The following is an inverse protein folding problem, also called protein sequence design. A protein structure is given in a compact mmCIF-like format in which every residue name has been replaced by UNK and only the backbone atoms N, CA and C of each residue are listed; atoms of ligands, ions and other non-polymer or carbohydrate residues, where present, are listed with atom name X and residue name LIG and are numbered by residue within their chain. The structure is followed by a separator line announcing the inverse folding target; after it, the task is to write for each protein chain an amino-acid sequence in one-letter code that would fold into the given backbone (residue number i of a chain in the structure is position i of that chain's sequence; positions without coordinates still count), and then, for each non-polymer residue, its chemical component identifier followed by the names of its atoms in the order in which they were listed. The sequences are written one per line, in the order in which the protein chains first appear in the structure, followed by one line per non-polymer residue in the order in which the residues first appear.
data_IF_603048923087
#
_entry.id   IF_603048923087
#
_cell.length_a   1.000
_cell.length_b   1.000
_cell.length_c   1.000
_cell.angle_alpha   90.00
_cell.angle_beta   90.00
_cell.angle_gamma   90.00
#
_symmetry.space_group_name_H-M   'P 1'
#
loop_
_entity.id
_entity.type
_entity.pdbx_description
1 polymer ?
#
# COMPACT_ATOMS: atom_id res chain seq x y z
N UNK A 1 -12.20 9.50 1.90
CA UNK A 1 -12.15 9.10 2.96
C UNK A 1 -12.42 9.62 4.48
N UNK A 2 -11.12 9.49 4.44
CA UNK A 2 -10.69 9.48 6.16
C UNK A 2 -11.56 10.73 6.78
N UNK A 3 -11.16 12.16 5.94
CA UNK A 3 -11.77 13.08 6.47
C UNK A 3 -13.18 12.90 6.63
N UNK A 4 -13.98 12.48 5.82
CA UNK A 4 -15.09 12.26 5.64
C UNK A 4 -16.00 11.02 6.72
N UNK A 5 -15.21 10.75 7.05
CA UNK A 5 -15.43 9.53 7.84
C UNK A 5 -15.19 9.59 9.43
N UNK A 6 -14.14 9.97 9.58
CA UNK A 6 -13.14 9.80 11.20
C UNK A 6 -13.27 11.81 11.36
N UNK A 7 -13.55 12.63 10.69
CA UNK A 7 -13.58 14.36 11.18
C UNK A 7 -14.50 14.55 11.74
N UNK A 8 -15.74 13.49 11.73
CA UNK A 8 -17.04 13.94 12.14
C UNK A 8 -17.01 13.67 13.49
N UNK A 9 -17.16 15.14 14.52
CA UNK A 9 -17.34 14.77 16.26
C UNK A 9 -15.92 15.19 16.43
N UNK A 10 -15.10 15.46 15.88
CA UNK A 10 -13.15 15.52 16.10
C UNK A 10 -12.94 16.57 16.42
N UNK A 11 -12.31 17.65 16.99
CA UNK A 11 -11.94 18.97 16.77
C UNK A 11 -10.51 18.56 15.79
N UNK A 12 -10.21 17.57 15.93
CA UNK A 12 -9.27 17.26 14.33
C UNK A 12 -9.68 16.90 13.07
N UNK A 13 -8.94 17.07 12.20
CA UNK A 13 -9.58 16.60 10.74
C UNK A 13 -9.16 14.88 10.32
N UNK A 14 -10.27 14.59 10.03
CA UNK A 14 -9.39 12.56 10.10
C UNK A 14 -8.98 12.43 9.78
N UNK A 15 -8.00 12.38 9.02
CA UNK A 15 -6.65 12.11 9.36
C UNK A 15 -5.43 12.22 10.06
N UNK A 16 -5.80 13.46 11.11
CA UNK A 16 -5.05 13.46 12.25
C UNK A 16 -5.77 12.65 13.23
N UNK A 17 -6.93 11.64 13.32
CA UNK A 17 -7.18 11.12 14.46
C UNK A 17 -6.56 9.63 14.63
N UNK A 18 -6.11 8.81 15.63
CA UNK A 18 -5.94 7.80 15.42
C UNK A 18 -6.15 6.36 14.48
N UNK A 19 -7.80 6.55 14.69
CA UNK A 19 -8.51 5.94 13.87
C UNK A 19 -8.28 6.35 12.17
N UNK A 20 -8.01 7.46 11.63
CA UNK A 20 -7.82 7.99 10.16
C UNK A 20 -6.13 7.57 10.07
N UNK A 21 -5.37 7.62 11.01
CA UNK A 21 -3.84 7.58 10.76
C UNK A 21 -3.62 5.79 10.21
N UNK A 22 -4.28 5.01 11.21
CA UNK A 22 -4.59 3.34 11.05
C UNK A 22 -5.22 3.37 9.36
N UNK A 23 -6.12 3.85 9.37
CA UNK A 23 -6.85 3.37 7.72
C UNK A 23 -5.85 4.28 6.57
N UNK A 24 -4.96 4.95 6.78
CA UNK A 24 -4.19 5.61 5.97
C UNK A 24 -2.82 4.53 5.95
N UNK A 25 -2.57 3.77 7.19
CA UNK A 25 -1.27 2.91 7.03
C UNK A 25 -1.82 1.73 6.65
N UNK A 26 -2.84 0.74 7.09
CA UNK A 26 -3.19 -0.39 6.69
C UNK A 26 -4.18 -0.30 5.82
N UNK A 27 -5.27 0.76 5.25
CA UNK A 27 -6.17 0.58 4.58
C UNK A 27 -7.33 -0.29 5.21
N UNK A 28 -8.42 -0.45 4.53
CA UNK A 28 -9.90 -1.49 5.21
C UNK A 28 -9.42 -2.17 5.53
N UNK A 29 -10.04 -2.43 6.76
CA UNK A 29 -9.78 -3.38 7.69
C UNK A 29 -11.05 -4.58 7.23
N UNK A 30 -10.35 -6.09 7.72
CA UNK A 30 -11.35 -7.12 6.88
C UNK A 30 -12.52 -7.31 7.81
N UNK A 31 -12.67 -6.46 8.92
CA UNK A 31 -13.86 -6.89 9.55
C UNK A 31 -14.04 -5.76 10.69
N UNK A 32 -14.43 -5.44 10.91
CA UNK A 32 -14.84 -3.49 11.77
C UNK A 32 -16.36 -3.73 12.73
N UNK A 33 -15.98 -3.96 13.85
CA UNK A 33 -16.87 -4.31 15.20
C UNK A 33 -16.98 -2.83 15.97
N UNK A 34 -18.14 -2.29 16.13
CA UNK A 34 -18.62 -1.07 16.83
C UNK A 34 -19.56 -1.48 18.12
N UNK A 35 -18.51 -1.13 18.86
CA UNK A 35 -19.16 -1.21 20.51
C UNK A 35 -19.86 -0.29 20.93
N UNK A 36 -20.58 0.23 20.47
CA UNK A 36 -21.27 1.84 21.26
C UNK A 36 -22.47 1.92 22.18
N UNK A 37 -23.02 2.44 23.04
CA UNK A 37 -23.65 2.49 23.55
C UNK A 37 -23.87 1.59 24.76
N UNK A 38 -22.69 0.55 25.33
CA UNK A 38 -22.53 -0.37 26.79
C UNK A 38 -22.80 0.94 27.83
N UNK A 39 -23.56 0.20 28.72
CA UNK A 39 -23.49 1.03 30.32
C UNK A 39 -22.21 1.15 30.92
N UNK A 40 -21.85 0.28 30.83
CA UNK A 40 -20.81 0.11 32.03
C UNK A 40 -19.15 0.00 31.20
N UNK A 41 -19.14 -0.11 29.68
CA UNK A 41 -18.06 0.29 29.13
C UNK A 41 -18.03 0.84 27.94
N UNK A 42 -16.94 1.80 27.80
CA UNK A 42 -16.52 2.89 26.63
C UNK A 42 -16.84 2.42 25.56
N UNK A 43 -17.30 3.15 24.73
CA UNK A 43 -17.11 3.26 22.95
C UNK A 43 -16.18 2.67 22.33
N UNK A 44 -15.87 1.28 22.23
CA UNK A 44 -14.72 0.88 21.64
C UNK A 44 -14.99 0.52 20.11
N UNK A 45 -13.87 0.50 19.05
CA UNK A 45 -14.01 0.19 17.90
C UNK A 45 -13.03 -0.88 17.55
N UNK A 46 -13.49 -2.08 17.48
CA UNK A 46 -12.31 -2.96 16.83
C UNK A 46 -11.95 -3.54 15.73
N UNK A 47 -10.75 -3.42 15.01
CA UNK A 47 -10.37 -3.31 13.92
C UNK A 47 -9.84 -4.83 13.43
N UNK A 48 -10.47 -5.68 12.60
CA UNK A 48 -9.55 -6.82 12.32
C UNK A 48 -8.61 -6.95 11.03
N UNK A 49 -7.50 -7.41 10.85
CA UNK A 49 -6.66 -7.51 9.73
C UNK A 49 -5.72 -8.85 9.40
N UNK A 50 -6.11 -9.38 8.47
CA UNK A 50 -5.18 -10.43 8.24
C UNK A 50 -4.28 -10.34 6.95
N UNK A 51 -3.46 -11.02 6.76
CA UNK A 51 -2.92 -11.27 5.33
C UNK A 51 -1.39 -10.43 5.60
N UNK A 52 -1.03 -9.61 5.93
CA UNK A 52 -0.03 -8.54 6.14
C UNK A 52 1.54 -8.75 6.61
N UNK A 53 1.57 -9.88 6.14
CA UNK A 53 3.10 -10.76 6.88
C UNK A 53 3.84 -9.78 5.74
N UNK A 54 3.70 -9.72 4.78
CA UNK A 54 4.44 -8.97 3.94
C UNK A 54 5.29 -7.53 4.25
N UNK A 55 4.27 -7.03 5.07
CA UNK A 55 4.91 -5.76 5.87
C UNK A 55 5.25 -6.30 7.54
N UNK A 56 5.86 -7.25 7.80
CA UNK A 56 6.82 -7.92 9.00
C UNK A 56 5.31 -7.66 10.33
N UNK A 57 4.41 -7.78 10.12
CA UNK A 57 3.23 -7.97 10.70
C UNK A 57 2.82 -9.61 10.78
N UNK A 58 2.09 -9.59 11.88
CA UNK A 58 1.03 -11.17 12.65
C UNK A 58 0.30 -11.62 11.31
N UNK A 59 0.37 -12.61 11.55
CA UNK A 59 -0.64 -13.43 10.20
C UNK A 59 -2.07 -12.51 10.38
N UNK A 60 -2.64 -12.67 11.88
CA UNK A 60 -3.85 -11.92 12.02
C UNK A 60 -3.98 -11.19 13.08
N UNK A 61 -4.36 -9.96 13.04
CA UNK A 61 -4.07 -9.20 14.84
C UNK A 61 -5.59 -8.39 14.57
N UNK A 62 -5.73 -7.59 15.53
CA UNK A 62 -6.61 -6.38 16.31
C UNK A 62 -6.00 -5.20 16.10
N UNK A 63 -6.73 -3.95 15.74
CA UNK A 63 -5.99 -2.58 16.27
C UNK A 63 -7.45 -2.22 16.72
N UNK A 64 -7.29 -1.86 18.25
CA UNK A 64 -8.61 -1.54 19.23
C UNK A 64 -8.22 0.21 19.19
N UNK A 65 -9.96 0.52 19.32
CA UNK A 65 -9.75 1.96 19.30
C UNK A 65 -10.85 2.38 20.96
N UNK A 66 -10.58 3.09 21.54
CA UNK A 66 -11.77 3.06 23.11
C UNK A 66 -11.72 4.94 22.78
N UNK A 67 -12.99 5.80 23.10
CA UNK A 67 -13.19 7.33 23.79
C UNK A 67 -13.04 7.46 25.26
N UNK A 68 -12.54 8.18 25.88
CA UNK A 68 -12.74 8.30 26.96
C UNK A 68 -14.11 9.09 27.38
N UNK A 69 -14.36 9.68 26.44
CA UNK A 69 -16.00 10.22 26.97
C UNK A 69 -16.41 10.17 25.43
N UNK A 70 -17.78 10.70 25.43
CA UNK A 70 -18.98 10.96 24.66
C UNK A 70 -18.77 11.83 23.38
N UNK A 71 -18.11 12.88 23.75
CA UNK A 71 -17.23 13.96 22.91
C UNK A 71 -15.76 14.21 22.76
N UNK A 72 -15.44 12.82 23.00
CA UNK A 72 -13.16 12.35 23.18
C UNK A 72 -13.15 11.85 21.74
N UNK A 73 -12.23 12.04 21.20
CA UNK A 73 -11.61 11.44 20.29
C UNK A 73 -11.69 9.46 20.40
N UNK A 74 -11.27 9.22 19.50
CA UNK A 74 -11.04 7.79 19.41
C UNK A 74 -9.64 7.55 19.57
N UNK A 75 -9.03 7.29 20.41
CA UNK A 75 -7.79 6.71 20.75
C UNK A 75 -7.34 5.31 20.64
N UNK A 76 -6.12 5.25 19.83
CA UNK A 76 -5.35 3.89 19.35
C UNK A 76 -5.06 2.99 21.14
N UNK A 77 -5.97 2.21 21.34
CA UNK A 77 -5.83 1.37 22.74
C UNK A 77 -3.77 0.71 22.76
N UNK A 78 -3.66 0.83 23.63
CA UNK A 78 -2.21 -0.56 24.11
C UNK A 78 -2.86 -1.09 25.18
N UNK A 79 -2.39 -2.64 24.99
CA UNK A 79 -2.85 -3.41 26.38
C UNK A 79 -2.44 -2.75 27.23
N UNK A 80 -0.55 -3.01 26.94
CA UNK A 80 0.54 -2.76 27.77
C UNK A 80 0.35 -1.02 28.70
N UNK A 81 0.33 -0.23 27.58
CA UNK A 81 -0.10 1.50 28.41
C UNK A 81 -1.00 1.85 29.01
N UNK A 82 -2.31 1.33 28.55
CA UNK A 82 -3.69 1.29 28.58
C UNK A 82 -4.52 0.48 30.16
N UNK A 83 -3.89 -0.90 29.16
CA UNK A 83 -4.81 -1.74 30.17
C UNK A 83 -6.26 -2.56 29.93
N UNK A 84 -6.56 -3.17 30.34
CA UNK A 84 -8.06 -3.98 30.47
C UNK A 84 -8.83 -2.80 30.77
N UNK A 85 -8.31 -2.07 32.16
CA UNK A 85 -9.28 -0.93 32.89
C UNK A 85 -9.67 -0.12 32.55
N UNK A 86 -9.29 0.36 30.87
CA UNK A 86 -9.41 1.36 30.05
C UNK A 86 -10.70 1.43 29.31
N UNK A 87 -11.47 0.09 29.13
CA UNK A 87 -12.77 -0.13 28.65
C UNK A 87 -13.60 0.35 29.54
N UNK A 88 -13.81 0.22 31.43
CA UNK A 88 -14.02 0.51 32.20
C UNK A 88 -15.09 2.17 32.10
N UNK A 89 -16.26 2.64 32.30
CA UNK A 89 -16.70 3.66 32.24
C UNK A 89 -16.24 4.47 33.72
N UNK A 90 -16.42 3.83 34.89
CA UNK A 90 -16.11 3.79 36.25
C UNK A 90 -15.09 2.68 36.35
N UNK A 91 -13.43 2.96 36.71
CA UNK A 91 -12.85 2.51 37.14
C UNK A 91 -13.05 1.60 38.24
N UNK A 92 -13.21 0.36 38.14
CA UNK A 92 -14.07 -0.55 39.57
C UNK A 92 -12.56 -0.17 40.64
N UNK A 93 -13.16 -0.64 41.61
CA UNK A 93 -12.29 -0.65 42.92
C UNK A 93 -11.36 -2.07 42.73
N UNK A 94 -10.77 -1.99 41.53
CA UNK A 94 -9.68 -3.13 41.35
C UNK A 94 -8.53 -2.54 41.21
N UNK A 95 -7.33 -3.62 42.07
CA UNK A 95 -5.96 -3.04 42.24
C UNK A 95 -5.54 -2.93 40.73
N UNK A 96 -5.12 -1.56 40.58
CA UNK A 96 -4.77 -1.58 39.18
C UNK A 96 -3.92 -2.23 38.20
N UNK A 97 -2.67 -3.02 39.15
CA UNK A 97 -1.94 -4.19 39.07
C UNK A 97 -3.06 -5.71 38.80
N UNK A 98 -4.01 -5.44 38.84
CA UNK A 98 -4.96 -6.86 39.11
C UNK A 98 -5.39 -7.34 37.70
N UNK A 99 -4.69 -7.31 36.40
CA UNK A 99 -5.31 -7.58 35.32
C UNK A 99 -6.00 -8.67 34.94
N UNK A 100 -6.26 -9.71 35.77
CA UNK A 100 -7.18 -11.14 35.21
C UNK A 100 -8.12 -10.87 36.01
N UNK A 101 -8.76 -9.99 37.22
CA UNK A 101 -10.03 -9.60 37.32
C UNK A 101 -10.57 -8.43 36.91
N UNK A 102 -9.67 -7.44 36.04
CA UNK A 102 -10.67 -6.37 35.18
C UNK A 102 -10.98 -7.68 33.75
N UNK A 103 -10.15 -8.87 33.72
CA UNK A 103 -10.34 -9.08 31.93
C UNK A 103 -11.46 -10.66 32.37
N UNK A 104 -11.66 -10.87 33.67
CA UNK A 104 -12.72 -11.87 33.81
C UNK A 104 -13.95 -10.86 34.06
N UNK A 105 -14.13 -9.75 34.50
CA UNK A 105 -15.11 -8.81 34.77
C UNK A 105 -15.42 -8.12 33.09
N UNK A 106 -14.56 -8.34 32.16
CA UNK A 106 -14.76 -8.29 30.81
C UNK A 106 -15.54 -9.18 30.23
N UNK A 107 -15.01 -10.62 30.46
CA UNK A 107 -15.95 -11.64 29.85
C UNK A 107 -16.85 -11.75 30.11
N UNK A 108 -17.59 -11.55 31.28
CA UNK A 108 -18.54 -11.30 32.03
C UNK A 108 -19.86 -10.56 30.99
N UNK A 109 -18.99 -9.37 30.72
CA UNK A 109 -19.89 -8.45 29.79
C UNK A 109 -19.95 -8.27 28.73
N UNK A 110 -18.73 -8.14 27.85
CA UNK A 110 -18.25 -8.84 26.64
C UNK A 110 -17.33 -9.11 25.92
N UNK A 111 -17.61 -10.52 25.90
CA UNK A 111 -16.36 -11.37 25.45
C UNK A 111 -15.25 -10.73 24.44
N UNK A 112 -15.81 -10.38 22.97
CA UNK A 112 -14.88 -9.76 22.20
C UNK A 112 -14.17 -8.63 22.92
N UNK A 113 -14.51 -7.48 23.57
CA UNK A 113 -13.45 -6.48 24.28
C UNK A 113 -12.86 -7.38 25.28
N UNK A 114 -13.20 -8.20 25.93
CA UNK A 114 -12.01 -9.20 27.06
C UNK A 114 -11.13 -10.04 26.19
N UNK A 115 -11.51 -10.49 24.80
CA UNK A 115 -10.30 -11.02 24.04
C UNK A 115 -9.16 -10.10 23.68
N UNK A 116 -9.20 -8.73 23.10
CA UNK A 116 -8.67 -8.03 22.79
C UNK A 116 -8.19 -7.23 23.88
N UNK A 117 -8.14 -7.07 25.09
CA UNK A 117 -7.87 -6.52 26.18
C UNK A 117 -6.81 -6.68 27.35
N UNK A 118 -6.13 -7.89 26.60
CA UNK A 118 -5.03 -8.03 26.93
C UNK A 118 -3.61 -8.60 25.91
N UNK A 119 -3.88 -9.37 24.85
CA UNK A 119 -3.29 -9.61 23.28
C UNK A 119 -4.02 -8.63 22.19
N UNK A 120 -3.98 -8.45 20.80
CA UNK A 120 -4.11 -7.81 19.87
C UNK A 120 -3.75 -9.03 19.09
N UNK A 121 -3.39 -10.24 19.07
CA UNK A 121 -2.73 -11.21 18.51
C UNK A 121 -3.43 -12.40 18.46
N UNK A 122 -4.51 -12.85 18.03
CA UNK A 122 -5.59 -14.09 17.99
C UNK A 122 -4.55 -15.59 18.19
N UNK A 123 -4.63 -16.00 19.71
CA UNK A 123 -4.38 -17.26 20.15
C UNK A 123 -2.63 -17.19 20.68
N UNK A 124 -2.63 -15.92 21.30
CA UNK A 124 -1.42 -15.45 21.57
C UNK A 124 -1.79 -16.01 23.31
N UNK A 125 -0.97 -16.19 23.88
CA UNK A 125 -1.03 -16.72 25.61
C UNK A 125 -0.52 -15.62 26.33
N UNK A 126 -1.23 -14.74 26.79
CA UNK A 126 -1.04 -13.49 27.35
C UNK A 126 -1.44 -13.88 28.55
N UNK A 127 -2.33 -14.50 29.36
CA UNK A 127 -2.84 -15.25 30.43
C UNK A 127 -1.74 -15.73 31.03
N UNK A 128 -0.64 -16.29 30.78
CA UNK A 128 0.41 -16.97 31.05
C UNK A 128 1.22 -16.35 32.28
N UNK A 129 1.37 -14.72 32.44
CA UNK A 129 2.32 -13.99 32.94
C UNK A 129 1.39 -12.95 33.31
N UNK A 130 -0.11 -12.71 34.06
CA UNK A 130 -0.35 -11.68 34.84
C UNK A 130 -0.03 -10.17 33.76
N UNK A 131 0.52 -10.18 32.44
CA UNK A 131 0.77 -9.42 32.15
C UNK A 131 -0.04 -8.78 30.94
N UNK A 132 -0.39 -7.69 30.05
CA UNK A 132 -0.49 -7.34 29.19
C UNK A 132 0.76 -7.84 27.66
N UNK A 133 0.21 -8.66 26.66
CA UNK A 133 1.07 -8.97 25.63
C UNK A 133 2.03 -7.95 25.02
N UNK A 134 3.58 -8.26 25.35
CA UNK A 134 4.40 -7.26 24.50
C UNK A 134 4.39 -7.12 23.09
N UNK A 135 4.13 -8.76 22.76
CA UNK A 135 4.04 -8.62 20.93
C UNK A 135 3.16 -7.79 20.50
N UNK A 136 1.54 -7.17 21.47
CA UNK A 136 0.84 -6.69 21.22
C UNK A 136 1.62 -4.59 20.69
N UNK A 137 2.48 -4.65 21.81
CA UNK A 137 3.55 -3.35 21.26
C UNK A 137 4.10 -3.21 20.37
N UNK A 138 4.77 -4.48 20.01
CA UNK A 138 6.09 -4.93 19.42
C UNK A 138 4.57 -4.30 18.01
N UNK A 139 3.75 -5.11 17.24
CA UNK A 139 2.72 -5.07 16.59
C UNK A 139 2.12 -3.27 16.43
N UNK A 140 2.16 -2.88 17.51
CA UNK A 140 1.99 -1.22 17.36
C UNK A 140 2.87 -0.56 16.94
N UNK A 141 4.03 -0.85 17.19
CA UNK A 141 5.34 -0.06 16.83
C UNK A 141 5.11 -0.51 15.27
N UNK A 142 5.78 -1.81 14.93
CA UNK A 142 5.79 -2.57 13.61
C UNK A 142 4.80 -1.17 12.17
N UNK A 143 3.08 -0.93 13.05
CA UNK A 143 2.50 -0.70 12.17
C UNK A 143 2.92 0.84 11.75
N UNK A 144 3.61 1.49 12.42
CA UNK A 144 4.54 2.64 12.28
C UNK A 144 5.42 2.57 11.15
N UNK A 145 6.18 1.39 11.10
CA UNK A 145 7.09 1.22 10.23
C UNK A 145 6.45 0.63 8.53
N UNK A 146 5.40 0.27 8.58
CA UNK A 146 4.88 -0.34 7.48
C UNK A 146 4.87 0.33 6.11
N UNK A 147 4.49 1.83 6.08
CA UNK A 147 4.85 2.89 5.12
C UNK A 147 6.28 3.11 4.69
N UNK A 148 7.07 2.64 5.87
CA UNK A 148 8.50 2.70 5.54
C UNK A 148 9.28 1.50 4.58
N UNK A 149 8.51 0.51 5.00
CA UNK A 149 8.96 -1.12 4.77
C UNK A 149 8.22 -1.28 3.08
N UNK A 150 6.85 -0.80 3.24
CA UNK A 150 6.28 -0.16 1.75
C UNK A 150 7.21 0.29 0.81
N UNK A 151 7.92 1.90 1.28
CA UNK A 151 8.91 2.38 0.69
C UNK A 151 9.60 1.66 0.68
N UNK A 152 10.74 1.16 1.42
CA UNK A 152 11.57 0.25 1.26
C UNK A 152 11.88 -0.82 0.23
N UNK A 153 10.47 -1.50 0.07
CA UNK A 153 10.28 -2.46 -0.36
C UNK A 153 10.72 -2.30 -2.08
N UNK A 154 9.55 -0.86 -2.27
CA UNK A 154 9.11 -0.36 -3.63
C UNK A 154 10.50 0.28 -3.91
N UNK A 155 10.80 1.42 -3.16
CA UNK A 155 12.26 1.33 -3.15
C UNK A 155 13.29 0.58 -3.60
N UNK A 156 13.49 -0.19 -2.99
CA UNK A 156 14.65 -1.72 -3.61
C UNK A 156 14.45 -2.28 -4.57
N UNK A 157 13.16 -2.67 -4.63
CA UNK A 157 12.62 -2.93 -6.11
C UNK A 157 13.09 -2.01 -7.21
N UNK A 158 12.39 -0.43 -6.92
CA UNK A 158 13.04 0.67 -7.87
C UNK A 158 14.09 1.15 -8.06
N UNK A 159 15.18 1.08 -7.06
CA UNK A 159 16.19 1.40 -6.95
C UNK A 159 17.36 0.25 -7.78
N UNK A 160 17.18 -0.88 -7.41
CA UNK A 160 17.56 -2.45 -8.13
C UNK A 160 17.28 -2.75 -10.01
N UNK A 161 15.75 -1.95 -9.72
CA UNK A 161 15.07 -1.95 -11.57
C UNK A 161 15.92 -0.57 -12.13
N UNK A 162 15.68 0.80 -11.36
CA UNK A 162 16.13 2.38 -12.07
C UNK A 162 17.30 2.06 -11.72
N UNK A 163 18.67 2.11 -11.44
CA UNK A 163 19.53 2.70 -10.50
C UNK A 163 20.33 3.24 -11.44
N UNK A 164 19.80 3.36 -13.01
CA UNK A 164 20.56 4.00 -13.89
C UNK A 164 19.33 5.11 -14.87
N UNK A 165 18.54 5.33 -14.03
CA UNK A 165 17.64 6.53 -14.94
C UNK A 165 17.20 7.82 -13.91
N UNK A 166 17.41 8.56 -14.38
CA UNK A 166 17.29 10.17 -13.53
C UNK A 166 15.43 10.23 -13.34
N UNK A 167 15.32 10.71 -12.41
CA UNK A 167 13.96 10.53 -11.24
C UNK A 167 13.06 11.79 -12.73
N UNK A 168 11.80 11.30 -13.09
CA UNK A 168 10.74 11.56 -13.40
C UNK A 168 9.53 11.12 -12.59
N UNK A 169 8.67 11.34 -11.57
CA UNK A 169 7.32 11.30 -11.21
C UNK A 169 6.09 10.89 -12.64
N UNK A 170 6.28 10.10 -12.03
CA UNK A 170 4.53 9.00 -12.74
C UNK A 170 3.82 8.56 -12.42
N UNK A 171 3.00 8.57 -12.32
CA UNK A 171 1.77 7.69 -11.50
C UNK A 171 1.46 6.64 -12.28
N UNK A 172 2.27 5.24 -12.05
CA UNK A 172 2.72 4.27 -13.17
C UNK A 172 1.57 3.03 -12.72
N UNK A 173 1.00 2.54 -13.50
CA UNK A 173 0.09 1.46 -13.55
C UNK A 173 0.81 0.57 -14.66
N UNK A 174 1.57 -0.13 -14.47
CA UNK A 174 2.97 -0.60 -15.11
C UNK A 174 2.27 -1.91 -16.03
N UNK A 175 2.24 -2.10 -17.02
CA UNK A 175 2.14 -2.58 -18.07
C UNK A 175 3.31 -3.39 -18.89
N UNK A 176 2.98 -4.62 -18.87
CA UNK A 176 4.22 -5.51 -19.49
C UNK A 176 4.00 -4.90 -20.95
N UNK A 177 5.23 -5.66 -21.70
CA UNK A 177 5.63 -5.60 -22.71
C UNK A 177 6.74 -6.89 -23.66
N UNK A 178 6.32 -7.16 -24.63
CA UNK A 178 7.41 -7.68 -25.25
C UNK A 178 8.67 -7.29 -26.25
N UNK A 179 9.56 -7.80 -26.52
CA UNK A 179 10.18 -6.56 -27.07
C UNK A 179 11.08 -7.85 -28.09
N UNK A 180 11.73 -6.91 -29.41
CA UNK A 180 12.75 -8.36 -30.06
C UNK A 180 13.96 -7.04 -30.73
N UNK A 181 15.15 -7.17 -30.31
CA UNK A 181 16.08 -6.23 -30.69
C UNK A 181 16.90 -7.06 -31.97
N UNK A 182 17.37 -6.80 -32.82
CA UNK A 182 17.90 -6.99 -33.99
C UNK A 182 18.92 -5.98 -34.56
N UNK A 183 20.48 -6.55 -34.67
CA UNK A 183 21.26 -5.66 -34.81
C UNK A 183 21.65 -6.09 -36.72
N UNK A 184 21.46 -5.10 -37.61
CA UNK A 184 21.64 -5.14 -39.10
C UNK A 184 22.89 -4.18 -39.47
N UNK A 185 24.12 -4.82 -40.27
CA UNK A 185 25.12 -4.00 -40.36
C UNK A 185 24.23 -2.84 -42.17
N UNK A 186 24.33 -2.51 -42.16
CA UNK A 186 23.97 -1.80 -44.12
C UNK A 186 25.51 -1.97 -44.79
N UNK A 187 24.76 -1.22 -45.94
CA UNK A 187 26.21 -1.87 -47.35
C UNK A 187 27.17 -0.65 -46.92
N UNK A 188 26.64 0.47 -46.27
CA UNK A 188 27.47 1.54 -45.50
C UNK A 188 28.69 1.64 -44.78
N UNK A 189 28.77 0.37 -44.34
CA UNK A 189 29.27 -0.19 -42.93
C UNK A 189 28.50 0.38 -41.80
N UNK A 190 27.49 0.99 -41.66
CA UNK A 190 26.95 1.12 -40.43
C UNK A 190 26.11 0.61 -39.57
N UNK A 191 25.79 0.36 -38.45
CA UNK A 191 25.10 -0.63 -37.92
C UNK A 191 24.25 0.08 -37.40
N UNK A 192 22.57 -0.72 -37.65
CA UNK A 192 21.37 -0.24 -37.07
C UNK A 192 21.01 -1.13 -36.32
N UNK A 193 20.64 -0.87 -35.14
CA UNK A 193 19.60 -1.45 -34.05
C UNK A 193 18.03 -1.40 -34.43
N UNK A 194 17.48 -2.24 -34.98
CA UNK A 194 15.94 -2.44 -35.06
C UNK A 194 15.82 -2.77 -33.76
N UNK A 195 14.45 -2.21 -33.31
CA UNK A 195 13.71 -2.69 -32.21
C UNK A 195 12.45 -2.57 -32.36
N UNK A 196 11.46 -3.87 -31.78
CA UNK A 196 10.53 -4.04 -31.63
C UNK A 196 9.54 -4.17 -30.35
N UNK A 197 8.56 -3.13 -29.86
CA UNK A 197 8.14 -3.44 -28.75
C UNK A 197 6.39 -3.21 -28.95
N UNK A 198 5.78 -4.46 -27.84
CA UNK A 198 4.61 -5.20 -28.16
C UNK A 198 4.05 -4.58 -26.15
N UNK A 199 3.72 -3.41 -25.95
CA UNK A 199 2.79 -3.48 -25.08
C UNK A 199 2.02 -5.02 -25.12
N UNK A 200 1.52 -5.22 -23.64
CA UNK A 200 0.46 -6.30 -23.29
C UNK A 200 -1.21 -5.59 -23.18
N UNK A 201 -1.13 -4.09 -23.01
CA UNK A 201 -1.91 -3.53 -22.40
C UNK A 201 -1.87 -2.02 -23.51
N UNK A 202 -2.67 -1.68 -23.75
CA UNK A 202 -2.95 -0.26 -24.76
C UNK A 202 -4.05 0.54 -24.22
N UNK A 203 -3.77 1.60 -23.83
CA UNK A 203 -4.98 2.67 -23.03
C UNK A 203 -5.44 3.38 -23.64
N UNK A 204 -7.00 3.71 -24.49
CA UNK A 204 -7.79 4.47 -25.14
C UNK A 204 -7.97 5.72 -24.93
N UNK A 205 -8.56 6.69 -24.84
CA UNK A 205 -9.20 7.71 -24.25
C UNK A 205 -10.55 7.77 -25.46
N UNK A 206 -11.45 8.04 -24.87
CA UNK A 206 -12.49 8.28 -25.85
C UNK A 206 -13.29 9.61 -25.79
N UNK A 207 -13.28 10.19 -26.50
CA UNK A 207 -13.85 12.06 -26.77
C UNK A 207 -15.05 12.29 -27.69
N UNK A 208 -16.30 11.98 -27.26
CA UNK A 208 -17.85 12.25 -28.35
C UNK A 208 -17.17 10.74 -29.04
N UNK A 209 -16.97 10.37 -30.57
CA UNK A 209 -17.05 9.11 -31.25
C UNK A 209 -15.61 8.91 -31.91
N UNK A 210 -14.78 10.02 -31.26
CA UNK A 210 -13.29 10.17 -31.37
C UNK A 210 -12.34 9.38 -30.07
N UNK A 211 -11.23 8.25 -30.70
CA UNK A 211 -10.83 7.20 -29.90
C UNK A 211 -9.52 7.96 -29.92
N UNK A 212 -8.66 8.30 -28.70
CA UNK A 212 -7.24 8.89 -28.74
C UNK A 212 -6.03 8.07 -27.81
N UNK A 213 -5.37 8.05 -28.47
CA UNK A 213 -3.86 7.67 -27.25
C UNK A 213 -3.09 8.23 -27.35
N UNK A 214 -1.85 8.54 -27.02
CA UNK A 214 -0.74 9.19 -26.61
C UNK A 214 0.72 7.91 -25.88
N UNK A 215 1.91 7.79 -26.73
CA UNK A 215 2.57 6.88 -26.39
C UNK A 215 3.89 7.22 -26.19
N UNK A 216 4.66 7.85 -25.16
CA UNK A 216 6.07 8.13 -25.20
C UNK A 216 6.74 7.33 -24.86
N UNK A 217 7.92 7.07 -25.97
CA UNK A 217 8.88 6.25 -25.55
C UNK A 217 10.17 6.79 -25.66
N UNK A 218 10.69 6.13 -24.50
CA UNK A 218 12.07 6.65 -24.11
C UNK A 218 12.71 5.41 -24.29
N UNK A 219 14.33 5.56 -24.63
CA UNK A 219 15.12 4.53 -24.89
C UNK A 219 16.79 5.64 -24.74
N UNK A 220 17.20 4.63 -24.34
CA UNK A 220 18.87 4.67 -23.71
C UNK A 220 19.70 3.92 -24.18
N UNK A 221 20.87 3.98 -24.29
CA UNK A 221 22.60 3.37 -24.82
C UNK A 221 23.17 3.59 -24.11
N UNK A 222 23.74 3.28 -23.36
CA UNK A 222 25.34 2.66 -22.27
C UNK A 222 25.92 2.26 -22.83
N UNK A 223 27.17 2.21 -22.94
CA UNK A 223 28.28 1.58 -22.40
C UNK A 223 28.26 0.49 -21.60
N UNK A 224 29.15 -0.64 -21.48
CA UNK A 224 29.37 -1.19 -20.36
C UNK A 224 29.91 -0.77 -19.01
N UNK A 225 30.65 0.43 -19.06
CA UNK A 225 30.79 1.38 -17.88
C UNK A 225 29.58 2.25 -17.20
N UNK A 226 28.54 2.11 -18.12
CA UNK A 226 27.46 2.52 -18.05
C UNK A 226 27.17 4.48 -18.22
N UNK A 227 28.02 4.83 -19.16
CA UNK A 227 27.95 6.11 -19.39
C UNK A 227 27.20 5.99 -20.63
N UNK A 228 26.00 7.07 -20.84
CA UNK A 228 25.08 7.32 -22.10
C UNK A 228 25.88 8.06 -23.20
N UNK A 229 25.67 6.64 -24.40
CA UNK A 229 26.26 6.99 -25.23
C UNK A 229 25.11 7.55 -26.36
N UNK A 230 24.01 7.60 -26.18
CA UNK A 230 22.85 7.82 -27.18
C UNK A 230 21.49 7.63 -26.49
N UNK A 231 20.27 8.25 -26.28
CA UNK A 231 19.11 8.51 -25.56
C UNK A 231 18.02 9.25 -26.79
N UNK A 232 16.91 8.91 -26.67
CA UNK A 232 16.01 9.23 -27.63
C UNK A 232 14.32 9.31 -26.95
N UNK A 233 13.65 10.01 -26.53
CA UNK A 233 12.48 10.18 -27.00
C UNK A 233 11.89 10.46 -28.31
N UNK A 234 10.74 9.88 -28.10
CA UNK A 234 9.47 9.79 -29.30
C UNK A 234 8.04 9.35 -28.90
N UNK A 235 7.43 10.23 -29.15
CA UNK A 235 5.95 10.05 -28.85
C UNK A 235 5.31 9.72 -30.14
N UNK A 236 4.46 8.70 -30.19
CA UNK A 236 3.53 8.43 -31.20
C UNK A 236 1.90 8.54 -30.43
N UNK A 237 1.54 9.23 -31.55
CA UNK A 237 -0.43 9.61 -31.35
C UNK A 237 -0.82 8.72 -32.53
N UNK A 238 -2.26 7.86 -31.77
CA UNK A 238 -2.94 7.46 -32.70
C UNK A 238 -4.82 8.39 -32.56
N UNK A 239 -5.39 8.38 -33.24
CA UNK A 239 -6.49 9.03 -33.39
C UNK A 239 -7.55 7.90 -34.18
N UNK A 240 -8.81 7.30 -34.08
CA UNK A 240 -9.53 6.15 -34.37
C UNK A 240 -10.86 6.66 -34.20
N UNK A 241 -11.34 6.07 -35.41
CA UNK A 241 -13.06 6.26 -35.65
C UNK A 241 -13.66 4.55 -34.62
N UNK A 242 -14.79 4.64 -34.05
CA UNK A 242 -15.58 3.88 -33.83
C UNK A 242 -15.39 2.56 -34.37
N UNK A 243 -15.72 2.57 -35.67
CA UNK A 243 -15.67 1.10 -36.75
C UNK A 243 -14.02 0.89 -36.38
N UNK A 244 -12.75 1.41 -36.52
CA UNK A 244 -11.30 1.54 -36.34
C UNK A 244 -11.00 0.60 -34.78
N UNK A 245 -11.94 1.77 -33.68
CA UNK A 245 -11.49 0.51 -32.56
C UNK A 245 -12.06 -0.71 -32.45
N UNK A 246 -12.80 -1.01 -33.09
CA UNK A 246 -13.70 -2.50 -33.28
C UNK A 246 -12.96 -3.35 -33.69
N UNK A 247 -12.51 -2.91 -34.96
CA UNK A 247 -11.66 -3.72 -35.83
C UNK A 247 -9.99 -4.43 -35.40
N UNK A 248 -9.41 -3.34 -34.37
CA UNK A 248 -8.30 -3.32 -33.97
C UNK A 248 -8.41 -3.87 -32.24
N UNK A 249 -9.39 -4.19 -31.72
CA UNK A 249 -9.60 -4.22 -30.61
C UNK A 249 -8.58 -5.78 -30.24
N UNK A 250 -8.46 -6.70 -30.74
CA UNK A 250 -7.90 -8.02 -30.91
C UNK A 250 -6.62 -7.71 -31.38
N UNK A 251 -5.92 -6.58 -32.08
CA UNK A 251 -4.64 -6.33 -32.78
C UNK A 251 -3.92 -6.09 -31.74
N UNK A 252 -2.72 -6.60 -31.42
CA UNK A 252 -1.68 -6.60 -30.13
C UNK A 252 -1.05 -5.25 -31.21
N UNK A 253 -1.04 -4.12 -30.38
CA UNK A 253 -0.57 -2.73 -30.61
C UNK A 253 1.24 -3.29 -30.85
N UNK A 254 2.30 -2.36 -31.89
CA UNK A 254 3.42 -3.08 -32.16
C UNK A 254 4.34 -1.09 -32.37
N UNK A 255 5.62 -1.41 -31.63
CA UNK A 255 5.88 -0.09 -32.55
C UNK A 255 7.12 -0.81 -32.59
N UNK A 256 7.59 -0.08 -34.15
CA UNK A 256 8.78 -0.98 -34.56
C UNK A 256 9.83 0.59 -35.21
N UNK A 257 10.88 0.49 -34.37
CA UNK A 257 11.66 1.66 -35.18
C UNK A 257 13.35 1.22 -35.06
N UNK A 258 13.89 2.26 -35.73
CA UNK A 258 15.57 2.04 -35.89
C UNK A 258 16.33 2.97 -35.31
N UNK A 259 17.33 2.75 -34.98
CA UNK A 259 18.55 4.03 -35.10
C UNK A 259 20.23 3.53 -35.05
N UNK A 260 20.85 4.66 -35.63
CA UNK A 260 22.13 4.15 -36.13
C UNK A 260 23.21 4.04 -34.90
N UNK A 261 23.67 2.71 -34.74
CA UNK A 261 25.05 2.71 -33.36
C UNK A 261 26.51 2.37 -34.02
N UNK A 262 27.59 2.97 -33.39
CA UNK A 262 28.60 2.62 -34.00
C UNK A 262 29.06 1.25 -33.19
N UNK A 263 29.99 0.24 -34.22
CA UNK A 263 30.63 -1.14 -33.88
C UNK A 263 31.05 -0.93 -32.35
N UNK A 264 30.84 -2.20 -31.55
CA UNK A 264 31.19 -1.87 -30.04
C UNK A 264 29.83 -2.95 -29.01
N UNK A 265 30.18 -2.90 -27.61
CA UNK A 265 29.08 -3.78 -26.85
C UNK A 265 28.59 -2.67 -25.71
N UNK A 266 27.20 -2.80 -25.93
CA UNK A 266 26.55 -1.83 -24.81
C UNK A 266 25.21 -2.40 -24.63
N UNK A 267 24.81 -1.84 -23.82
CA UNK A 267 23.38 -1.92 -23.03
C UNK A 267 22.33 -0.72 -23.45
N UNK A 268 21.31 -1.38 -24.52
CA UNK A 268 19.58 -0.80 -24.90
C UNK A 268 19.09 -1.28 -23.31
N UNK A 269 18.36 -0.04 -22.95
CA UNK A 269 17.34 0.12 -21.92
C UNK A 269 15.73 1.11 -22.34
#
# INVERSE_FOLDING_TARGET
YANQRFGIGSPRPGWHTDRGRIYIILGEPMLRDSYTTQRELRDTEIWFYQDMTKYGLPLAFNVVFYRKGIAADFELYSPNNDGPMAFFIQTPSIDPANYISAYERLMEMNSAIAQVSLSLIPGETSLVSDRPSLASEVLLQNINFVPQKEIKDLYAKKFLKYKSIVEVEYSINYIGSDYLIQTIKNDSGVFFVHYLITPERFSVGQYENNYYSRFILNGNVTDLEGKVIYQFEKEYSLNLDEDKIKSIAQIPFQINDIFPLIPGSYKFS
#
